data_IF_158397816631
#
_entry.id   IF_158397816631
#
_cell.length_a   1.000
_cell.length_b   1.000
_cell.length_c   1.000
_cell.angle_alpha   90.00
_cell.angle_beta   90.00
_cell.angle_gamma   90.00
#
_symmetry.space_group_name_H-M   'P 1'
#
loop_
_entity.id
_entity.type
_entity.pdbx_description
1 polymer ?
#
# COMPACT_ATOMS: atom_id res chain seq x y z
N UNK A 1 37.81 -1.20 -4.45
CA UNK A 1 36.19 -0.99 -4.16
C UNK A 1 35.74 -2.08 -3.47
N UNK A 2 36.06 -3.55 -3.40
CA UNK A 2 36.18 -4.59 -2.18
C UNK A 2 36.47 -4.46 -0.93
N UNK A 3 37.55 -3.63 -0.72
CA UNK A 3 38.31 -2.97 1.10
C UNK A 3 37.04 -2.29 1.43
N UNK A 4 36.38 -2.02 0.59
CA UNK A 4 35.33 -0.86 1.69
C UNK A 4 34.07 -1.76 2.22
N UNK A 5 33.93 -2.63 1.16
CA UNK A 5 32.69 -3.98 1.29
C UNK A 5 32.63 -4.78 2.85
N UNK A 6 34.14 -4.75 2.77
CA UNK A 6 34.92 -5.73 4.48
C UNK A 6 34.97 -5.33 5.60
N UNK A 7 34.79 -3.71 5.03
CA UNK A 7 35.50 -2.81 6.71
C UNK A 7 33.63 -2.75 7.09
N UNK A 8 32.68 -2.32 6.71
CA UNK A 8 31.17 -2.10 6.87
C UNK A 8 30.91 -3.36 7.43
N UNK A 9 31.13 -4.23 7.44
CA UNK A 9 30.55 -5.75 7.85
C UNK A 9 31.82 -5.51 9.49
N UNK A 10 32.61 -4.90 9.60
CA UNK A 10 33.55 -4.94 10.63
C UNK A 10 33.82 -4.03 11.57
N UNK A 11 33.35 -2.70 11.42
CA UNK A 11 33.37 -2.13 12.03
C UNK A 11 32.09 -0.90 12.08
N UNK A 12 31.26 -0.82 13.17
CA UNK A 12 31.06 0.32 14.08
C UNK A 12 31.49 1.16 14.20
N UNK A 13 31.77 2.32 13.72
CA UNK A 13 32.07 3.70 14.37
C UNK A 13 32.09 5.07 13.63
N UNK A 14 31.49 6.10 13.81
CA UNK A 14 30.76 7.32 13.68
C UNK A 14 31.60 8.13 12.79
N UNK A 15 31.20 8.74 11.91
CA UNK A 15 32.05 10.35 11.58
C UNK A 15 30.99 10.48 10.85
N UNK A 16 30.70 11.78 10.71
CA UNK A 16 30.36 13.06 9.56
C UNK A 16 31.01 13.49 9.09
N UNK A 17 31.04 13.88 7.72
CA UNK A 17 31.44 15.29 6.97
C UNK A 17 30.41 16.03 6.16
N UNK A 18 30.18 16.84 5.35
CA UNK A 18 29.49 17.38 4.06
C UNK A 18 30.14 18.23 3.36
N UNK A 19 29.87 18.25 2.44
CA UNK A 19 29.95 19.60 1.55
C UNK A 19 29.59 19.77 0.44
N UNK A 20 28.53 21.07 0.21
CA UNK A 20 28.30 21.46 -0.97
C UNK A 20 28.76 21.65 -2.45
N UNK A 21 28.10 21.74 -3.50
CA UNK A 21 28.29 22.57 -4.46
C UNK A 21 27.96 22.80 -5.75
N UNK A 22 27.06 24.36 -5.96
CA UNK A 22 26.43 24.93 -7.11
C UNK A 22 27.38 24.67 -8.53
N UNK A 23 26.40 24.41 -9.75
CA UNK A 23 26.54 24.99 -10.78
C UNK A 23 25.85 25.24 -11.91
N UNK A 24 25.49 26.39 -12.20
CA UNK A 24 24.37 26.95 -13.31
C UNK A 24 24.70 26.90 -14.99
N UNK A 25 23.51 26.72 -16.03
CA UNK A 25 24.28 26.35 -17.55
C UNK A 25 23.30 26.67 -17.78
N UNK A 26 22.57 27.85 -18.70
CA UNK A 26 21.52 28.11 -19.61
C UNK A 26 21.93 27.92 -21.03
N UNK A 27 21.27 27.44 -22.07
CA UNK A 27 21.43 28.11 -23.17
C UNK A 27 19.73 28.19 -23.86
N UNK A 28 19.28 28.65 -24.54
CA UNK A 28 18.39 28.94 -26.10
C UNK A 28 17.89 28.28 -26.74
N UNK A 29 16.55 28.36 -27.02
CA UNK A 29 15.49 28.11 -28.29
C UNK A 29 16.15 28.17 -29.94
N UNK A 30 15.67 27.81 -30.55
CA UNK A 30 15.25 28.09 -32.04
C UNK A 30 14.09 27.00 -32.69
N UNK A 31 12.94 27.89 -33.19
CA UNK A 31 11.88 27.02 -34.10
C UNK A 31 12.10 27.12 -35.47
N UNK A 32 11.42 26.22 -36.33
CA UNK A 32 10.38 26.85 -37.17
C UNK A 32 9.32 25.76 -36.94
N UNK A 33 8.12 26.77 -37.53
CA UNK A 33 6.53 26.13 -38.01
C UNK A 33 7.03 26.16 -39.61
N UNK A 34 5.58 26.21 -40.49
CA UNK A 34 4.62 24.75 -40.73
C UNK A 34 4.32 24.72 -42.27
N UNK A 35 3.65 23.85 -41.88
CA UNK A 35 2.60 23.96 -43.67
C UNK A 35 1.58 22.45 -43.19
N UNK A 36 1.08 22.31 -44.21
CA UNK A 36 -0.41 22.80 -44.61
C UNK A 36 -1.94 22.13 -45.05
N UNK A 37 -3.41 22.50 -45.05
CA UNK A 37 -4.45 21.94 -44.96
C UNK A 37 -4.66 21.45 -46.30
N UNK A 38 -5.15 20.58 -46.77
CA UNK A 38 -5.82 20.41 -47.68
C UNK A 38 -6.89 18.55 -47.37
N UNK A 39 -7.98 18.44 -47.57
CA UNK A 39 -9.11 18.29 -48.74
C UNK A 39 -10.14 17.76 -48.83
N UNK A 40 -10.86 17.11 -49.13
CA UNK A 40 -12.06 16.24 -49.62
C UNK A 40 -12.88 16.95 -50.57
N UNK A 41 -13.16 15.87 -51.61
CA UNK A 41 -14.69 15.75 -51.35
C UNK A 41 -14.42 14.40 -52.28
N UNK A 42 -15.82 13.41 -52.43
CA UNK A 42 -16.52 13.35 -53.62
C UNK A 42 -17.77 12.70 -52.21
N UNK A 43 -19.28 12.76 -52.56
CA UNK A 43 -20.46 12.56 -52.18
C UNK A 43 -21.14 12.25 -53.36
N UNK A 44 -22.28 11.34 -53.39
CA UNK A 44 -23.22 11.22 -53.64
C UNK A 44 -24.35 10.02 -53.74
N UNK A 45 -25.57 10.37 -53.68
CA UNK A 45 -26.63 9.66 -53.60
C UNK A 45 -27.34 8.15 -53.10
N UNK A 46 -28.32 7.34 -52.34
CA UNK A 46 -29.74 8.29 -52.58
C UNK A 46 -30.06 7.39 -51.54
N UNK A 47 -31.56 8.48 -51.00
CA UNK A 47 -32.97 7.09 -50.87
C UNK A 47 -33.49 7.74 -49.60
N UNK A 48 -34.92 7.43 -49.28
CA UNK A 48 -36.15 7.77 -48.48
C UNK A 48 -36.34 6.49 -47.61
N UNK A 49 -37.05 6.74 -46.57
CA UNK A 49 -37.34 6.56 -45.29
C UNK A 49 -38.22 5.20 -45.35
N UNK A 50 -37.97 3.84 -44.26
CA UNK A 50 -39.00 3.22 -43.72
C UNK A 50 -38.88 3.29 -42.07
N UNK A 51 -40.01 3.47 -41.84
CA UNK A 51 -40.31 2.90 -40.28
C UNK A 51 -39.82 1.57 -40.11
N UNK A 52 -39.20 1.54 -38.81
CA UNK A 52 -39.30 -0.40 -38.27
C UNK A 52 -39.21 -0.22 -36.59
N UNK A 53 -40.32 -1.16 -36.10
CA UNK A 53 -40.17 -1.29 -34.72
C UNK A 53 -39.05 -2.32 -34.28
N UNK A 54 -38.87 -1.80 -32.74
CA UNK A 54 -38.45 -3.43 -32.18
C UNK A 54 -37.36 -3.97 -32.93
N UNK A 55 -36.25 -3.83 -32.38
CA UNK A 55 -34.90 -5.10 -31.82
C UNK A 55 -33.71 -4.17 -30.94
N UNK A 56 -34.30 -4.91 -29.68
CA UNK A 56 -33.07 -4.46 -28.56
C UNK A 56 -31.89 -4.59 -29.22
N UNK A 57 -30.75 -3.62 -29.34
CA UNK A 57 -30.20 -3.88 -29.71
C UNK A 57 -28.87 -3.92 -28.00
N UNK A 58 -28.54 -5.04 -27.84
CA UNK A 58 -27.61 -5.10 -26.84
C UNK A 58 -26.37 -4.94 -27.08
N UNK A 59 -25.66 -3.32 -27.33
CA UNK A 59 -24.17 -2.72 -27.46
C UNK A 59 -23.52 -2.34 -25.82
N UNK A 60 -23.15 -3.43 -26.22
CA UNK A 60 -21.92 -3.29 -24.47
C UNK A 60 -21.01 -2.19 -24.98
N UNK A 61 -21.59 -0.83 -23.87
CA UNK A 61 -20.68 0.15 -23.64
C UNK A 61 -20.69 0.10 -21.44
N UNK A 62 -19.12 0.05 -21.04
CA UNK A 62 -18.80 0.19 -20.13
C UNK A 62 -19.71 0.67 -19.06
N UNK A 63 -20.15 -0.03 -17.89
CA UNK A 63 -21.05 0.49 -16.92
C UNK A 63 -20.32 1.35 -16.11
N UNK A 64 -20.76 2.63 -16.33
CA UNK A 64 -20.44 3.86 -15.41
C UNK A 64 -21.01 3.85 -14.04
N UNK A 65 -20.11 3.58 -12.94
CA UNK A 65 -20.65 3.40 -11.64
C UNK A 65 -21.19 4.66 -11.20
N UNK A 66 -22.44 4.56 -10.94
CA UNK A 66 -23.17 6.17 -10.91
C UNK A 66 -23.43 6.26 -9.31
N UNK A 67 -22.99 7.37 -9.14
CA UNK A 67 -22.36 8.13 -7.69
C UNK A 67 -23.99 8.11 -7.38
N UNK A 68 -23.91 7.69 -5.73
CA UNK A 68 -25.13 7.67 -5.02
C UNK A 68 -25.88 9.16 -4.44
N UNK A 69 -26.90 9.15 -4.70
CA UNK A 69 -26.93 11.12 -4.06
C UNK A 69 -27.21 10.82 -2.69
N UNK A 70 -26.57 11.09 -1.64
CA UNK A 70 -26.31 11.18 -0.48
C UNK A 70 -26.99 11.97 0.01
N UNK A 71 -27.32 13.59 -0.20
CA UNK A 71 -28.12 14.22 0.17
C UNK A 71 -29.93 13.56 0.17
N UNK A 72 -30.46 12.17 -0.21
CA UNK A 72 -31.21 12.06 -0.33
C UNK A 72 -31.78 10.43 0.30
N UNK A 73 -30.23 10.34 0.86
CA UNK A 73 -30.30 8.70 1.53
C UNK A 73 -30.23 8.75 2.70
N UNK A 74 -31.06 8.28 3.89
CA UNK A 74 -30.92 8.73 5.38
C UNK A 74 -29.97 7.96 5.63
N UNK A 75 -29.04 8.69 5.89
CA UNK A 75 -28.09 8.13 6.37
C UNK A 75 -27.58 8.05 8.52
N UNK A 76 -27.88 6.19 8.48
CA UNK A 76 -27.96 6.59 9.87
C UNK A 76 -26.90 6.49 10.48
N UNK A 77 -27.05 7.26 11.46
CA UNK A 77 -25.71 7.65 12.70
C UNK A 77 -24.72 7.00 12.92
N UNK A 78 -23.81 6.95 13.01
CA UNK A 78 -22.70 6.30 13.73
C UNK A 78 -22.14 6.44 14.64
N UNK A 79 -21.31 6.21 15.44
CA UNK A 79 -20.58 5.99 16.66
C UNK A 79 -18.86 6.54 15.63
N UNK A 80 -18.66 7.57 15.89
CA UNK A 80 -17.05 7.91 15.23
C UNK A 80 -15.88 7.94 16.51
N UNK A 81 -16.51 8.36 17.68
CA UNK A 81 -15.24 8.20 18.49
C UNK A 81 -15.67 7.64 19.67
N UNK A 82 -14.69 6.62 19.67
CA UNK A 82 -14.73 5.67 21.21
C UNK A 82 -13.49 5.41 21.88
N UNK A 83 -12.45 6.60 21.77
CA UNK A 83 -11.37 6.70 22.60
C UNK A 83 -11.81 7.32 23.88
N UNK A 84 -11.44 6.60 25.05
CA UNK A 84 -11.36 6.78 26.24
C UNK A 84 -10.00 6.34 26.93
N UNK A 85 -9.25 7.77 26.83
CA UNK A 85 -7.94 7.51 27.57
C UNK A 85 -7.23 7.00 28.73
N UNK A 86 -7.03 6.54 28.57
CA UNK A 86 -6.38 5.26 30.05
C UNK A 86 -5.82 6.23 30.92
N UNK A 87 -6.22 6.13 32.18
CA UNK A 87 -5.89 7.25 33.71
C UNK A 87 -4.13 7.68 33.38
N UNK A 88 -3.34 6.34 32.99
CA UNK A 88 -1.95 6.79 32.99
C UNK A 88 -1.62 7.71 31.80
N UNK A 89 -2.60 7.52 30.61
CA UNK A 89 -2.60 8.85 29.78
C UNK A 89 -2.83 10.14 29.48
N UNK A 90 -3.74 9.77 30.36
CA UNK A 90 -4.49 10.86 31.13
C UNK A 90 -3.71 11.71 31.93
N UNK A 91 -2.63 11.51 32.63
CA UNK A 91 -2.09 12.03 34.24
C UNK A 91 -0.36 12.20 33.21
N UNK A 92 -0.51 11.11 32.36
CA UNK A 92 1.26 11.95 31.82
C UNK A 92 1.63 13.20 31.29
N UNK A 93 2.32 13.29 32.66
CA UNK A 93 3.34 15.12 32.40
C UNK A 93 3.79 15.25 31.28
N UNK A 94 3.53 16.57 30.64
CA UNK A 94 3.72 17.32 29.06
C UNK A 94 4.86 16.99 28.52
N UNK A 95 6.04 17.27 29.91
CA UNK A 95 7.19 16.68 29.62
C UNK A 95 7.52 15.25 29.17
N UNK A 96 7.13 14.82 29.55
CA UNK A 96 7.31 13.16 29.42
C UNK A 96 6.67 12.77 28.24
N UNK A 97 5.91 13.18 27.67
CA UNK A 97 5.19 13.12 26.60
C UNK A 97 6.41 13.23 25.13
N UNK A 98 6.60 14.73 25.42
CA UNK A 98 7.52 15.57 24.30
C UNK A 98 8.66 14.55 24.48
N UNK A 99 9.21 14.26 25.42
CA UNK A 99 10.43 13.20 25.16
C UNK A 99 10.15 11.91 24.67
N UNK A 100 9.20 11.35 25.05
CA UNK A 100 9.00 10.13 24.44
C UNK A 100 9.19 10.54 22.61
N UNK A 101 8.26 11.63 22.28
CA UNK A 101 7.74 12.27 20.70
C UNK A 101 9.15 12.11 20.01
N UNK A 102 9.98 12.92 20.82
CA UNK A 102 10.87 13.50 20.58
C UNK A 102 12.14 12.11 20.26
N UNK A 103 12.16 10.81 21.38
CA UNK A 103 13.09 9.69 21.16
C UNK A 103 12.11 8.73 20.32
N UNK A 104 11.45 8.81 20.04
CA UNK A 104 10.47 8.17 18.71
C UNK A 104 10.89 9.25 17.36
N UNK A 105 10.87 10.15 17.29
CA UNK A 105 11.01 10.71 16.06
C UNK A 105 9.40 11.27 15.36
N UNK A 106 8.76 11.41 16.34
CA UNK A 106 6.93 11.66 15.59
C UNK A 106 6.62 13.38 16.06
N UNK A 107 6.06 13.15 15.06
CA UNK A 107 6.11 14.84 14.43
C UNK A 107 4.81 15.04 14.23
N UNK A 108 3.64 15.80 14.53
CA UNK A 108 2.39 15.91 14.13
C UNK A 108 1.79 17.06 13.70
N UNK A 109 0.75 17.27 13.01
CA UNK A 109 0.37 18.30 12.66
C UNK A 109 -1.26 18.08 12.50
N UNK A 110 -1.93 19.10 12.84
CA UNK A 110 -3.57 19.09 13.52
C UNK A 110 -4.14 19.67 14.97
N UNK A 111 -4.87 19.61 14.89
CA UNK A 111 -5.71 20.29 16.73
C UNK A 111 -6.56 19.03 17.39
N UNK A 112 -5.92 19.48 18.40
CA UNK A 112 -6.97 18.32 19.52
C UNK A 112 -5.94 16.69 19.18
N UNK A 113 -5.08 16.68 19.32
CA UNK A 113 -3.97 15.25 19.09
C UNK A 113 -4.30 14.86 20.61
N UNK A 114 -4.46 13.15 20.89
CA UNK A 114 -4.64 12.72 21.71
C UNK A 114 -2.95 12.56 22.15
N UNK A 115 -2.94 12.30 23.22
CA UNK A 115 -1.57 11.53 23.61
C UNK A 115 -1.07 10.42 23.46
N UNK A 116 0.21 9.78 23.03
CA UNK A 116 0.33 8.29 22.60
C UNK A 116 0.33 7.16 23.73
N UNK A 117 -0.15 6.47 23.64
CA UNK A 117 -0.11 5.03 24.31
C UNK A 117 1.62 4.37 24.27
N UNK A 118 1.56 4.25 25.03
CA UNK A 118 3.00 3.90 25.43
C UNK A 118 3.17 1.84 26.13
N UNK A 119 2.25 1.53 26.34
CA UNK A 119 2.20 0.34 26.09
C UNK A 119 0.21 -0.32 26.20
N UNK A 120 0.29 -1.69 25.51
CA UNK A 120 -0.77 -2.11 24.93
C UNK A 120 -1.77 -1.78 25.75
N UNK A 121 -1.43 -2.55 27.17
CA UNK A 121 -2.90 -2.13 28.39
C UNK A 121 -3.28 -0.34 27.96
N UNK A 122 -2.94 0.53 27.66
CA UNK A 122 -3.32 2.07 27.98
C UNK A 122 -4.06 2.01 26.34
N UNK A 123 -4.40 1.29 25.43
CA UNK A 123 -5.14 1.65 24.48
C UNK A 123 -6.28 1.02 24.65
N UNK A 124 -6.94 0.74 26.02
CA UNK A 124 -8.14 -0.24 25.88
C UNK A 124 -9.02 -1.00 25.35
N UNK A 125 -7.95 -1.61 24.49
CA UNK A 125 -8.53 -2.55 23.57
C UNK A 125 -9.49 -3.52 23.87
N UNK A 126 -10.79 -4.01 23.57
CA UNK A 126 -11.19 -5.24 24.04
C UNK A 126 -10.19 -6.32 24.32
N UNK A 127 -10.81 -7.28 25.29
CA UNK A 127 -10.00 -8.55 26.13
C UNK A 127 -9.90 -9.60 24.86
N UNK A 128 -10.23 -9.87 23.92
CA UNK A 128 -10.38 -10.78 22.98
C UNK A 128 -9.30 -9.99 21.78
N UNK A 129 -8.60 -8.40 21.76
CA UNK A 129 -8.00 -8.01 20.82
C UNK A 129 -6.88 -8.33 21.52
N UNK A 130 -6.63 -7.81 22.53
CA UNK A 130 -5.58 -7.70 23.85
C UNK A 130 -4.70 -9.55 24.02
N UNK A 131 -5.84 -10.12 23.79
CA UNK A 131 -5.40 -11.93 23.79
C UNK A 131 -4.12 -12.20 22.31
N UNK A 132 -5.28 -11.51 21.77
CA UNK A 132 -4.64 -11.89 20.28
C UNK A 132 -3.29 -11.51 20.37
N UNK A 133 -3.11 -10.21 20.53
CA UNK A 133 -1.96 -9.13 20.90
C UNK A 133 -0.55 -9.90 21.38
N UNK A 134 -0.95 -10.08 22.59
CA UNK A 134 -0.35 -11.31 23.42
C UNK A 134 0.29 -12.79 22.77
N UNK A 135 -0.94 -13.08 22.03
CA UNK A 135 -0.12 -14.22 21.34
C UNK A 135 1.01 -14.25 20.24
N UNK A 136 0.60 -13.30 19.44
CA UNK A 136 1.87 -12.33 18.84
C UNK A 136 2.70 -12.49 18.98
N UNK A 137 3.11 -12.47 21.20
CA UNK A 137 4.06 -12.44 21.84
C UNK A 137 4.92 -10.32 21.20
N UNK A 138 3.96 -9.71 20.81
CA UNK A 138 4.47 -8.03 20.95
C UNK A 138 4.89 -7.57 22.33
N UNK A 139 6.41 -7.18 22.45
CA UNK A 139 6.24 -6.43 23.86
C UNK A 139 5.88 -5.01 23.63
N UNK A 140 6.15 -4.46 22.89
CA UNK A 140 5.59 -2.71 23.03
C UNK A 140 4.25 -2.04 21.58
N UNK A 141 3.93 -1.27 21.94
CA UNK A 141 3.51 -0.47 20.86
C UNK A 141 4.74 0.12 19.89
N UNK A 142 4.77 -0.14 18.82
CA UNK A 142 5.69 0.80 17.42
C UNK A 142 5.02 2.68 17.83
N UNK A 143 6.28 3.29 17.41
CA UNK A 143 6.10 4.79 17.17
C UNK A 143 4.76 5.44 16.76
N UNK A 144 4.55 4.50 15.39
CA UNK A 144 3.28 5.21 14.52
C UNK A 144 2.34 4.27 15.33
N UNK A 145 2.29 3.23 15.93
CA UNK A 145 1.14 2.61 16.38
C UNK A 145 0.58 3.13 17.88
N UNK A 146 1.71 3.82 18.78
CA UNK A 146 1.40 4.49 20.26
C UNK A 146 0.73 5.60 19.79
N UNK A 147 1.18 6.65 18.92
CA UNK A 147 0.31 8.00 18.29
C UNK A 147 -0.77 7.56 17.43
N UNK A 148 -0.70 6.84 16.76
CA UNK A 148 -2.07 6.61 15.26
C UNK A 148 -2.82 5.48 16.07
N UNK A 149 -3.07 5.04 16.88
CA UNK A 149 -4.18 4.19 17.19
C UNK A 149 -4.96 5.09 18.04
N UNK A 150 -4.33 6.03 18.83
CA UNK A 150 -5.77 7.34 19.85
C UNK A 150 -6.17 7.98 18.80
N UNK A 151 -5.53 8.70 17.98
CA UNK A 151 -5.73 9.33 16.74
C UNK A 151 -7.04 9.00 15.92
N UNK A 152 -6.98 7.56 15.65
CA UNK A 152 -7.28 6.37 14.62
C UNK A 152 -9.16 6.59 15.21
N UNK A 153 -9.04 5.87 17.29
CA UNK A 153 -9.74 5.13 17.48
C UNK A 153 -11.00 6.71 18.02
N UNK A 154 -10.13 7.96 17.71
CA UNK A 154 -10.57 8.81 18.62
C UNK A 154 -11.77 9.71 17.08
N UNK A 155 -11.67 8.99 16.15
CA UNK A 155 -12.84 9.09 14.94
C UNK A 155 -12.44 10.32 14.43
N UNK A 156 -10.80 10.87 14.54
CA UNK A 156 -10.24 11.27 13.29
C UNK A 156 -10.11 11.17 12.05
N UNK A 157 -10.01 11.87 11.14
CA UNK A 157 -9.29 11.38 9.40
C UNK A 157 -7.76 11.71 10.21
N UNK A 158 -7.07 10.65 9.33
CA UNK A 158 -5.56 10.98 9.71
C UNK A 158 -4.73 10.75 8.31
N UNK A 159 -3.28 10.85 8.39
CA UNK A 159 -2.57 10.70 7.55
C UNK A 159 -1.08 9.80 8.34
N UNK A 160 -0.97 9.03 8.27
CA UNK A 160 0.38 8.34 8.84
C UNK A 160 1.61 8.05 8.48
N UNK A 161 2.39 8.62 8.29
CA UNK A 161 3.53 8.55 7.52
C UNK A 161 4.78 8.00 8.24
N UNK A 162 5.10 6.57 7.84
CA UNK A 162 6.60 5.74 8.73
C UNK A 162 6.95 4.66 7.99
N UNK A 163 8.36 4.68 8.00
CA UNK A 163 9.11 3.50 6.81
C UNK A 163 8.28 2.32 7.04
N UNK A 164 8.56 1.09 5.87
CA UNK A 164 7.96 -0.07 5.60
C UNK A 164 8.48 -0.53 6.54
N UNK A 165 7.72 -1.72 7.37
CA UNK A 165 8.18 -2.34 8.44
C UNK A 165 8.06 -1.81 9.93
N UNK A 166 7.60 -0.60 10.22
CA UNK A 166 7.28 0.12 11.22
C UNK A 166 5.75 -0.27 11.73
N UNK A 167 5.42 -1.20 11.64
CA UNK A 167 3.76 -1.64 12.34
C UNK A 167 2.60 -1.20 11.96
N UNK A 168 2.26 -0.23 10.69
CA UNK A 168 1.92 0.55 10.12
C UNK A 168 0.20 -0.23 10.10
N UNK A 169 0.43 -1.72 9.65
CA UNK A 169 -1.26 -2.48 9.18
C UNK A 169 -1.87 -2.86 10.27
N UNK A 170 -0.97 -3.02 11.62
CA UNK A 170 -1.85 -3.24 12.83
C UNK A 170 -2.38 -1.75 13.28
N UNK A 171 -1.35 -0.26 12.90
CA UNK A 171 -1.91 0.68 13.29
C UNK A 171 -3.62 1.24 13.05
N UNK A 172 -4.30 0.52 11.68
CA UNK A 172 -5.32 0.73 10.99
C UNK A 172 -6.06 -0.84 11.50
N UNK A 173 -5.39 -1.43 11.78
CA UNK A 173 -6.47 -2.61 11.68
C UNK A 173 -7.05 -3.17 13.27
N UNK A 174 -6.27 -2.88 14.03
CA UNK A 174 -6.91 -2.87 15.83
C UNK A 174 -7.88 -1.57 15.37
N UNK A 175 -7.77 -0.31 15.44
CA UNK A 175 -8.89 0.67 15.47
C UNK A 175 -10.05 -0.24 14.45
N UNK A 176 -9.70 -0.30 13.53
CA UNK A 176 -10.85 -0.96 12.79
C UNK A 176 -11.95 -1.98 13.51
N UNK A 177 -11.01 -3.19 14.23
CA UNK A 177 -12.02 -3.93 14.84
C UNK A 177 -12.81 -3.36 15.82
N UNK A 178 -12.32 -2.30 16.56
CA UNK A 178 -12.90 -1.55 17.96
C UNK A 178 -14.17 -0.66 16.80
N UNK A 179 -13.96 0.04 15.95
CA UNK A 179 -15.02 0.48 15.31
C UNK A 179 -16.15 -0.35 14.94
N UNK A 180 -15.91 -1.58 14.36
CA UNK A 180 -17.00 -2.56 13.86
C UNK A 180 -17.77 -3.10 14.94
N UNK A 181 -16.59 -3.25 16.00
CA UNK A 181 -17.46 -3.51 17.19
C UNK A 181 -18.32 -2.70 18.04
N UNK A 182 -18.33 -1.59 17.57
CA UNK A 182 -19.32 -0.05 18.13
C UNK A 182 -20.30 -0.26 17.18
N UNK A 183 -20.36 -1.03 16.04
CA UNK A 183 -21.71 -0.54 15.18
C UNK A 183 -22.23 -1.92 14.94
N UNK A 184 -23.93 -1.23 14.64
CA UNK A 184 -24.83 -2.42 14.34
C UNK A 184 -24.36 -3.38 13.83
N UNK A 185 -24.80 -5.14 14.14
CA UNK A 185 -24.04 -5.81 13.15
C UNK A 185 -24.53 -5.89 11.69
N UNK A 186 -24.00 -6.72 10.88
CA UNK A 186 -24.50 -6.46 9.61
C UNK A 186 -26.19 -7.15 9.07
N UNK A 187 -26.76 -6.75 8.51
CA UNK A 187 -28.03 -7.22 8.07
C UNK A 187 -27.72 -7.95 6.84
N UNK A 188 -28.25 -9.24 6.05
CA UNK A 188 -28.25 -9.54 4.64
C UNK A 188 -28.27 -8.57 3.86
N UNK A 189 -27.31 -8.31 2.57
CA UNK A 189 -26.76 -7.34 2.08
C UNK A 189 -26.29 -6.09 2.29
N UNK A 190 -25.87 -5.83 3.59
CA UNK A 190 -25.18 -4.52 4.04
C UNK A 190 -23.96 -5.14 3.25
N UNK A 191 -23.08 -4.07 3.07
CA UNK A 191 -21.94 -3.95 2.32
C UNK A 191 -20.81 -3.98 3.67
N UNK A 192 -19.40 -3.59 3.80
CA UNK A 192 -18.78 -3.76 4.79
C UNK A 192 -18.51 -2.37 5.13
N UNK A 193 -18.24 -2.65 6.77
CA UNK A 193 -17.98 -1.35 7.31
C UNK A 193 -16.88 -0.75 7.26
N UNK A 194 -15.73 -1.72 6.98
CA UNK A 194 -14.44 -1.23 6.97
C UNK A 194 -14.01 -1.65 5.60
N UNK A 195 -13.44 -0.48 4.94
CA UNK A 195 -12.77 -0.39 3.76
C UNK A 195 -11.42 -0.42 3.64
N UNK A 196 -10.34 -1.36 3.22
CA UNK A 196 -8.82 -1.14 3.15
C UNK A 196 -8.56 -1.47 1.53
N UNK A 197 -7.93 -0.03 0.53
CA UNK A 197 -7.23 -0.32 -0.22
C UNK A 197 -6.01 -0.35 -0.59
N UNK A 198 -5.60 -1.30 -1.01
CA UNK A 198 -4.12 -1.57 -1.42
C UNK A 198 -3.91 -1.30 -3.57
N UNK A 199 -2.87 -1.32 -2.78
CA UNK A 199 -2.19 -1.26 -4.81
C UNK A 199 -1.81 -2.92 -5.23
N UNK A 200 -1.81 -3.59 -4.58
CA UNK A 200 -0.80 -4.92 -5.16
C UNK A 200 -2.01 -5.96 -4.55
N UNK A 201 -2.15 -6.83 -5.18
CA UNK A 201 -2.96 -8.49 -4.51
C UNK A 201 -2.25 -8.66 -3.64
N UNK A 202 -0.89 -8.80 -3.66
CA UNK A 202 0.06 -9.85 -2.89
C UNK A 202 0.18 -9.16 -1.11
N UNK A 203 0.35 -7.32 -1.09
CA UNK A 203 -0.40 -6.74 -0.02
C UNK A 203 -1.80 -6.95 0.48
N UNK A 204 -2.73 -6.99 -0.51
CA UNK A 204 -3.87 -6.96 0.11
C UNK A 204 -4.49 -8.46 0.93
N UNK A 205 -3.58 -9.70 0.23
CA UNK A 205 -3.45 -11.08 1.06
C UNK A 205 -2.74 -10.79 2.00
N UNK A 206 -1.58 -10.11 2.18
CA UNK A 206 -0.68 -9.79 3.35
C UNK A 206 -1.51 -9.44 4.33
N UNK A 207 -2.35 -8.30 4.09
CA UNK A 207 -2.95 -7.65 5.49
C UNK A 207 -4.18 -8.35 5.73
N UNK A 208 -5.37 -9.27 4.93
CA UNK A 208 -6.17 -10.33 5.26
C UNK A 208 -5.52 -11.39 6.12
N UNK A 209 -4.56 -11.82 5.88
CA UNK A 209 -3.86 -12.80 6.65
C UNK A 209 -3.12 -12.06 7.84
N UNK A 210 -3.09 -10.73 8.28
CA UNK A 210 -2.92 -10.14 9.56
C UNK A 210 -4.32 -10.42 10.06
N UNK A 211 -5.32 -9.79 9.55
CA UNK A 211 -6.78 -9.49 10.11
C UNK A 211 -7.08 -10.82 10.44
N UNK A 212 -7.13 -12.02 9.74
CA UNK A 212 -7.39 -13.32 10.44
C UNK A 212 -6.76 -13.54 12.02
N UNK A 213 -5.74 -13.22 12.36
CA UNK A 213 -5.11 -13.52 13.46
C UNK A 213 -6.13 -12.40 14.39
N UNK A 214 -6.65 -11.53 14.43
CA UNK A 214 -7.83 -11.17 15.07
C UNK A 214 -8.90 -11.79 15.03
N UNK A 215 -9.41 -12.53 14.49
CA UNK A 215 -10.55 -13.84 14.87
C UNK A 215 -12.38 -13.29 14.89
N UNK A 216 -12.48 -12.35 14.90
CA UNK A 216 -13.74 -11.92 15.70
C UNK A 216 -14.40 -10.84 14.52
N UNK A 217 -13.57 -11.05 13.15
CA UNK A 217 -14.13 -10.20 12.46
C UNK A 217 -13.98 -10.79 10.93
N UNK A 218 -15.43 -10.72 10.20
CA UNK A 218 -14.98 -11.47 8.75
C UNK A 218 -14.65 -10.58 7.92
N UNK A 219 -13.44 -11.24 7.20
CA UNK A 219 -13.36 -10.44 6.30
C UNK A 219 -12.68 -11.44 4.89
N UNK A 220 -12.87 -10.75 3.75
CA UNK A 220 -12.22 -11.23 2.36
C UNK A 220 -11.27 -10.30 1.79
N UNK A 221 -10.57 -10.78 1.19
CA UNK A 221 -9.55 -10.07 0.36
C UNK A 221 -10.02 -9.88 -1.09
N UNK A 222 -10.51 -9.05 -2.16
CA UNK A 222 -10.82 -8.53 -3.10
C UNK A 222 -10.08 -8.65 -4.57
N UNK A 223 -9.38 -8.97 -5.44
CA UNK A 223 -8.22 -8.51 -5.97
C UNK A 223 -8.71 -9.61 -7.46
N UNK A 224 -7.85 -9.08 -8.33
CA UNK A 224 -8.21 -9.08 -10.44
C UNK A 224 -7.16 -10.86 -10.08
N UNK A 225 -7.53 -11.11 -11.26
CA UNK A 225 -6.69 -12.49 -12.02
C UNK A 225 -7.00 -13.52 -10.95
N UNK A 226 -7.85 -13.60 -9.99
CA UNK A 226 -8.47 -14.92 -9.71
C UNK A 226 -9.59 -14.60 -9.37
N UNK A 227 -10.91 -16.18 -9.40
CA UNK A 227 -11.77 -16.48 -9.76
C UNK A 227 -12.94 -15.55 -9.09
N UNK A 228 -13.67 -14.47 -9.75
CA UNK A 228 -14.68 -14.00 -9.21
C UNK A 228 -15.89 -14.73 -8.31
N UNK A 229 -16.12 -16.01 -8.37
CA UNK A 229 -16.79 -16.70 -7.83
C UNK A 229 -17.26 -16.78 -6.51
N UNK A 230 -15.66 -17.05 -5.83
CA UNK A 230 -15.38 -17.01 -4.47
C UNK A 230 -15.65 -15.91 -4.14
N UNK A 231 -15.42 -15.05 -4.49
CA UNK A 231 -14.75 -13.50 -4.33
C UNK A 231 -16.17 -12.67 -3.81
N UNK A 232 -17.04 -13.31 -4.80
CA UNK A 232 -18.82 -12.83 -4.86
C UNK A 232 -19.11 -13.73 -3.88
N UNK A 233 -19.07 -14.26 -3.38
CA UNK A 233 -19.98 -15.50 -2.40
C UNK A 233 -19.61 -15.01 -1.39
N UNK A 234 -18.33 -14.28 -0.80
CA UNK A 234 -18.15 -13.81 0.09
C UNK A 234 -18.58 -12.77 0.68
N UNK A 235 -18.74 -11.94 -0.76
CA UNK A 235 -19.00 -10.35 -0.14
C UNK A 235 -20.77 -10.72 0.10
N UNK A 236 -21.68 -11.39 -0.58
CA UNK A 236 -22.99 -11.57 -0.62
C UNK A 236 -23.86 -12.48 0.87
N UNK A 237 -22.58 -13.19 1.68
CA UNK A 237 -22.74 -13.54 2.82
C UNK A 237 -22.45 -12.69 3.73
N UNK A 238 -21.76 -11.21 3.54
CA UNK A 238 -21.59 -10.48 4.16
C UNK A 238 -20.25 -10.57 5.09
N UNK A 239 -19.22 -9.39 5.09
CA UNK A 239 -17.87 -9.18 5.71
C UNK A 239 -18.00 -8.32 6.26
N UNK A 240 -17.10 -7.99 7.44
CA UNK A 240 -17.49 -6.85 7.76
C UNK A 240 -16.10 -6.06 7.58
N UNK A 241 -14.93 -6.29 7.04
CA UNK A 241 -13.57 -5.66 6.29
C UNK A 241 -13.44 -6.34 5.47
N UNK A 242 -13.82 -5.73 4.47
CA UNK A 242 -13.22 -5.95 2.87
C UNK A 242 -12.31 -5.37 2.57
N UNK A 243 -10.96 -6.16 1.85
CA UNK A 243 -9.33 -5.52 1.75
C UNK A 243 -9.40 -5.83 0.10
N UNK A 244 -9.10 -4.63 -0.31
CA UNK A 244 -9.52 -4.30 -2.08
C UNK A 244 -8.62 -4.01 -2.70
N UNK A 245 -7.82 -4.64 -4.24
CA UNK A 245 -7.37 -3.76 -5.21
C UNK A 245 -8.49 -2.94 -5.69
N UNK A 246 -8.14 -1.77 -6.30
CA UNK A 246 -9.58 -0.73 -6.59
C UNK A 246 -10.13 -1.43 -8.04
N UNK A 247 -9.06 -1.75 -8.88
CA UNK A 247 -9.33 -2.59 -10.09
C UNK A 247 -11.00 -3.88 -9.65
N UNK A 248 -10.96 -4.05 -9.04
CA UNK A 248 -11.72 -5.74 -8.51
C UNK A 248 -12.59 -5.30 -8.22
N UNK A 249 -12.55 -4.31 -6.94
CA UNK A 249 -13.50 -3.77 -6.50
C UNK A 249 -14.70 -2.82 -7.00
N UNK A 250 -14.56 -1.89 -8.09
CA UNK A 250 -15.00 -1.10 -8.86
C UNK A 250 -15.90 -2.22 -9.95
N UNK A 251 -15.36 -3.65 -10.00
CA UNK A 251 -16.15 -4.64 -11.07
C UNK A 251 -17.15 -4.77 -10.51
N UNK A 252 -17.38 -5.14 -8.60
CA UNK A 252 -18.06 -5.76 -8.35
C UNK A 252 -18.86 -4.89 -7.59
N UNK A 253 -19.07 -3.49 -7.54
CA UNK A 253 -19.19 -2.50 -7.21
C UNK A 253 -20.29 -2.29 -8.69
N UNK A 254 -19.89 -2.52 -9.75
CA UNK A 254 -20.64 -2.26 -11.08
C UNK A 254 -21.59 -3.37 -11.18
N UNK A 255 -21.43 -4.43 -10.98
CA UNK A 255 -22.34 -5.44 -10.89
C UNK A 255 -23.61 -5.36 -10.01
N UNK A 256 -23.45 -4.50 -8.56
CA UNK A 256 -24.32 -5.10 -7.44
C UNK A 256 -23.68 -6.02 -6.72
N UNK A 257 -22.55 -6.78 -6.90
CA UNK A 257 -22.20 -8.10 -5.68
C UNK A 257 -22.06 -7.40 -4.76
N UNK A 258 -21.78 -5.86 -4.22
CA UNK A 258 -21.84 -6.06 -2.72
C UNK A 258 -21.47 -4.18 -3.11
N UNK A 259 -21.78 -3.28 -2.08
CA UNK A 259 -21.75 -1.84 -1.69
C UNK A 259 -21.21 -0.98 -0.67
N UNK A 260 -20.83 -0.03 -0.69
CA UNK A 260 -20.39 1.04 0.62
C UNK A 260 -20.91 1.53 1.47
N UNK A 261 -23.16 1.50 1.50
CA UNK A 261 -23.36 2.15 2.26
C UNK A 261 -23.39 2.20 3.49
N UNK A 262 -22.81 0.98 4.02
CA UNK A 262 -22.44 0.68 5.35
C UNK A 262 -20.96 1.48 5.60
N UNK A 263 -20.23 1.44 4.76
CA UNK A 263 -18.69 1.47 5.01
C UNK A 263 -18.41 3.20 5.46
N UNK A 264 -17.46 3.05 6.87
CA UNK A 264 -17.70 4.18 7.91
C UNK A 264 -15.65 4.03 8.21
N UNK A 265 -15.33 2.77 7.97
CA UNK A 265 -14.24 3.72 7.92
C UNK A 265 -13.01 2.86 7.12
N UNK A 266 -12.65 3.86 5.95
CA UNK A 266 -11.83 3.91 4.80
C UNK A 266 -10.01 3.81 5.19
N UNK A 267 -9.77 2.82 4.77
CA UNK A 267 -7.85 2.92 4.74
C UNK A 267 -7.73 2.88 3.27
N UNK A 268 -6.43 3.81 3.62
CA UNK A 268 -5.57 3.77 1.94
C UNK A 268 -4.64 3.36 2.18
N UNK A 269 -3.79 2.10 1.76
CA UNK A 269 -2.39 2.03 2.71
C UNK A 269 -1.55 2.10 1.35
N UNK A 270 -0.31 2.03 1.06
CA UNK A 270 0.49 2.56 0.28
C UNK A 270 0.11 3.69 -0.10
N UNK A 271 -0.65 4.62 0.22
CA UNK A 271 -1.37 5.66 -0.60
C UNK A 271 -0.16 6.20 -1.39
N UNK A 272 0.98 6.77 -1.35
CA UNK A 272 2.12 6.52 -2.64
C UNK A 272 1.95 5.89 -3.87
N UNK A 273 2.21 4.88 -3.42
CA UNK A 273 2.13 3.85 -4.36
C UNK A 273 0.95 3.07 -5.39
N UNK A 274 -0.31 3.99 -4.51
CA UNK A 274 -1.18 3.57 -5.42
C UNK A 274 -1.64 4.80 -6.46
N UNK A 275 -0.73 5.57 -5.95
CA UNK A 275 -0.48 6.94 -6.86
C UNK A 275 0.27 6.68 -8.49
N UNK A 276 1.80 6.32 -7.75
CA UNK A 276 2.63 5.81 -8.07
C UNK A 276 1.84 5.23 -9.71
N UNK A 277 1.05 4.55 -9.46
CA UNK A 277 0.54 2.97 -10.36
C UNK A 277 -0.64 3.40 -11.12
N UNK A 278 -0.81 5.10 -10.47
CA UNK A 278 -2.12 5.32 -11.85
C UNK A 278 -3.30 5.40 -10.98
N UNK A 279 -3.67 4.67 -9.92
CA UNK A 279 -5.26 4.45 -9.68
C UNK A 279 -5.73 5.91 -8.92
N UNK A 280 -5.53 6.93 -9.11
CA UNK A 280 -5.80 8.02 -8.40
C UNK A 280 -7.24 7.81 -9.31
N UNK A 281 -7.91 7.83 -10.39
CA UNK A 281 -9.26 7.62 -10.51
C UNK A 281 -10.02 6.46 -10.19
N UNK A 282 -9.34 5.67 -9.46
CA UNK A 282 -10.26 4.83 -9.31
C UNK A 282 -10.71 4.42 -8.25
N UNK A 283 -9.29 5.26 -7.01
CA UNK A 283 -9.48 5.65 -5.85
C UNK A 283 -11.08 6.69 -5.89
N UNK A 284 -10.77 7.91 -6.47
CA UNK A 284 -11.82 8.86 -6.84
C UNK A 284 -13.09 8.21 -6.96
N UNK A 285 -13.45 6.92 -7.92
CA UNK A 285 -14.81 6.62 -8.00
C UNK A 285 -15.36 5.67 -7.14
N UNK A 286 -13.91 4.95 -6.42
CA UNK A 286 -14.53 4.21 -4.92
C UNK A 286 -14.87 4.99 -3.81
N UNK A 287 -14.37 6.03 -3.85
CA UNK A 287 -14.56 7.11 -2.77
C UNK A 287 -15.83 7.50 -2.61
N UNK A 288 -16.60 8.24 -3.81
CA UNK A 288 -17.68 8.56 -4.29
C UNK A 288 -19.18 7.93 -4.07
N UNK A 289 -18.52 6.47 -3.85
CA UNK A 289 -19.57 5.41 -3.35
C UNK A 289 -20.01 5.44 -2.03
N UNK A 290 -18.67 5.96 -0.69
CA UNK A 290 -18.70 5.87 0.32
C UNK A 290 -19.42 7.26 1.19
N UNK A 291 -20.40 7.27 1.53
CA UNK A 291 -21.25 8.08 2.44
C UNK A 291 -20.11 9.31 2.38
N UNK A 292 -20.44 10.66 3.24
CA UNK A 292 -19.44 11.68 3.06
C UNK A 292 -18.76 11.59 4.34
N UNK A 293 -19.81 11.31 5.70
CA UNK A 293 -19.20 11.43 7.18
C UNK A 293 -18.39 9.78 7.46
N UNK A 294 -18.12 9.29 6.76
CA UNK A 294 -16.70 8.32 7.15
C UNK A 294 -15.44 8.87 7.78
N UNK A 295 -14.77 8.08 8.47
CA UNK A 295 -13.54 8.23 8.60
C UNK A 295 -12.72 7.64 7.62
N UNK A 296 -11.73 8.74 7.28
CA UNK A 296 -10.99 8.26 6.45
C UNK A 296 -9.34 8.36 6.85
N UNK A 297 -8.39 7.36 6.82
CA UNK A 297 -7.17 7.07 7.11
C UNK A 297 -6.10 6.64 5.87
N UNK A 298 -4.97 7.11 5.82
CA UNK A 298 -4.68 7.08 4.67
C UNK A 298 -2.86 6.75 5.10
N UNK A 299 -2.27 6.24 4.99
CA UNK A 299 -0.73 5.13 5.85
C UNK A 299 0.15 5.17 4.16
N UNK A 300 1.08 5.75 4.58
CA UNK A 300 2.30 5.86 3.53
C UNK A 300 4.09 5.67 3.78
N UNK A 301 4.54 5.40 3.13
CA UNK A 301 5.69 5.50 3.61
C UNK A 301 6.65 6.82 3.43
N UNK A 302 5.93 7.00 2.47
CA UNK A 302 6.49 8.77 1.73
C UNK A 302 5.65 9.54 1.89
N UNK A 303 5.64 11.18 1.15
CA UNK A 303 5.05 12.07 2.06
C UNK A 303 4.89 13.03 0.35
N UNK A 304 5.43 12.96 -0.95
CA UNK A 304 5.29 13.76 -2.03
C UNK A 304 3.75 14.60 -2.16
N UNK A 305 4.38 15.41 -3.41
CA UNK A 305 2.78 16.07 -3.08
C UNK A 305 1.70 16.04 -3.94
N UNK A 306 2.24 14.51 -4.61
CA UNK A 306 0.72 13.76 -4.91
C UNK A 306 -0.62 13.07 -4.18
N UNK A 307 0.52 12.80 -2.69
CA UNK A 307 -0.56 12.18 -1.83
C UNK A 307 -0.94 13.02 -0.84
N UNK A 308 -0.21 14.29 -0.68
CA UNK A 308 -0.77 15.30 0.06
C UNK A 308 -1.82 16.26 -0.99
N UNK A 309 -2.00 16.48 -2.04
CA UNK A 309 -3.27 16.10 -3.02
C UNK A 309 -4.44 15.87 -2.69
N UNK A 310 -3.41 14.67 -2.76
CA UNK A 310 -4.76 13.44 -2.51
C UNK A 310 -5.74 13.13 -1.53
N UNK A 311 -4.95 13.86 -0.35
CA UNK A 311 -5.21 14.08 1.06
C UNK A 311 -5.96 14.79 1.17
N UNK A 312 -5.83 16.45 0.92
CA UNK A 312 -6.13 17.60 0.62
C UNK A 312 -8.11 17.19 -0.14
N UNK A 313 -8.22 16.76 -0.87
CA UNK A 313 -9.09 16.59 -1.44
C UNK A 313 -10.02 15.36 -0.92
N UNK A 314 -9.93 14.42 -0.19
CA UNK A 314 -10.58 13.58 0.65
C UNK A 314 -10.70 13.54 2.01
N UNK A 315 -9.96 14.09 2.61
CA UNK A 315 -9.62 14.41 4.33
C UNK A 315 -10.04 15.65 4.17
N UNK A 316 -11.35 15.83 5.19
CA UNK A 316 -11.52 17.09 5.79
C UNK A 316 -11.02 17.02 7.33
N UNK A 317 -10.44 17.81 7.93
CA UNK A 317 -10.18 18.36 9.28
C UNK A 317 -9.49 16.93 9.94
N UNK A 318 -8.08 16.45 9.19
CA UNK A 318 -7.14 15.59 9.31
C UNK A 318 -6.05 15.97 10.21
N UNK A 319 -5.62 15.18 10.88
CA UNK A 319 -4.14 14.75 11.92
C UNK A 319 -2.99 14.05 10.64
N UNK A 320 -2.09 15.12 11.09
CA UNK A 320 -0.99 14.14 10.01
C UNK A 320 0.09 13.73 11.46
N UNK A 321 0.48 12.87 10.64
CA UNK A 321 1.29 12.00 12.12
C UNK A 321 2.71 11.17 11.20
N UNK A 322 3.91 11.94 11.21
CA UNK A 322 5.51 11.28 10.71
C UNK A 322 5.79 10.97 11.98
N UNK A 323 6.48 9.95 11.33
CA UNK A 323 7.50 9.05 12.06
C UNK A 323 8.76 8.96 11.21
N UNK A 324 9.57 9.56 12.09
CA UNK A 324 11.31 9.71 11.72
C UNK A 324 11.17 10.53 10.88
N UNK A 325 12.98 11.30 10.00
CA UNK A 325 12.61 12.57 9.47
C UNK A 325 11.46 12.76 8.52
N UNK A 326 11.23 14.13 8.46
CA UNK A 326 10.52 14.90 7.43
C UNK A 326 11.19 15.03 5.78
N UNK A 327 12.26 14.56 5.33
CA UNK A 327 12.84 14.21 4.30
C UNK A 327 12.69 12.75 3.86
N UNK A 328 12.56 12.49 2.80
CA UNK A 328 13.31 11.35 2.08
C UNK A 328 14.05 10.73 2.08
N UNK A 329 14.22 9.96 3.89
CA UNK A 329 15.15 9.14 4.22
C UNK A 329 14.57 7.45 4.45
N UNK A 330 15.65 7.33 3.63
CA UNK A 330 15.81 5.26 3.59
C UNK A 330 15.91 5.01 4.75
N UNK A 331 15.75 3.96 5.49
CA UNK A 331 15.65 3.11 6.45
C UNK A 331 17.07 3.05 6.97
N UNK A 332 17.72 4.03 7.90
CA UNK A 332 19.12 3.62 8.35
C UNK A 332 19.74 2.42 8.98
N UNK A 333 18.92 1.28 8.95
CA UNK A 333 19.38 -0.32 9.00
C UNK A 333 19.32 -0.65 7.74
N UNK A 334 19.79 0.16 6.25
CA UNK A 334 19.70 -0.39 4.91
C UNK A 334 21.45 -0.10 4.57
N UNK A 335 22.20 -0.44 4.68
CA UNK A 335 23.66 0.03 3.56
C UNK A 335 23.04 -0.46 2.47
N UNK A 336 23.46 1.01 1.69
CA UNK A 336 23.32 1.35 0.16
C UNK A 336 24.75 1.37 -0.49
N UNK A 337 24.87 0.95 -1.51
CA UNK A 337 25.90 0.75 -2.42
C UNK A 337 25.39 0.87 -3.41
N UNK A 338 26.23 1.93 -4.11
CA UNK A 338 25.94 2.32 -5.75
C UNK A 338 27.12 2.45 -6.66
N UNK A 339 26.66 1.61 -7.86
CA UNK A 339 27.95 0.80 -8.44
C UNK A 339 27.67 1.37 -9.98
N UNK A 340 28.35 2.36 -10.59
CA UNK A 340 28.15 3.11 -11.57
C UNK A 340 28.71 2.13 -12.84
N UNK A 341 27.93 2.03 -14.15
CA UNK A 341 28.62 1.27 -14.98
C UNK A 341 27.79 1.06 -15.84
N UNK A 342 27.96 0.86 -17.53
CA UNK A 342 27.71 0.68 -18.76
C UNK A 342 26.58 -0.02 -18.96
N UNK A 343 25.91 -0.36 -19.50
CA UNK A 343 24.78 -1.18 -19.39
C UNK A 343 25.19 -2.65 -20.02
N UNK A 344 26.14 -3.14 -20.77
CA UNK A 344 27.10 -4.02 -21.18
C UNK A 344 27.94 -5.11 -20.38
N UNK A 345 28.35 -3.95 -18.69
CA UNK A 345 29.14 -4.14 -17.97
C UNK A 345 27.94 -4.93 -16.66
N UNK A 346 26.58 -4.92 -16.64
CA UNK A 346 25.41 -5.04 -15.62
C UNK A 346 25.85 -6.51 -15.52
N UNK A 347 25.69 -7.27 -16.48
CA UNK A 347 25.50 -8.72 -16.71
C UNK A 347 26.70 -9.32 -15.57
N UNK A 348 27.71 -9.07 -16.06
CA UNK A 348 29.07 -9.30 -15.63
C UNK A 348 29.29 -9.02 -14.06
N UNK A 349 28.40 -7.48 -13.81
CA UNK A 349 28.58 -6.99 -12.24
C UNK A 349 28.11 -8.01 -11.61
N UNK A 350 26.22 -8.09 -12.04
CA UNK A 350 25.41 -9.10 -11.39
C UNK A 350 25.80 -10.46 -11.13
N UNK A 351 26.71 -10.82 -12.11
CA UNK A 351 27.33 -12.49 -11.85
C UNK A 351 28.48 -12.46 -10.81
N UNK A 352 29.35 -11.41 -10.59
CA UNK A 352 30.37 -11.69 -9.50
C UNK A 352 29.66 -11.30 -8.28
N UNK A 353 28.61 -10.22 -8.19
CA UNK A 353 28.28 -9.80 -7.13
C UNK A 353 27.41 -11.21 -6.46
N UNK A 354 26.59 -11.80 -7.50
CA UNK A 354 25.89 -13.30 -6.55
C UNK A 354 27.10 -14.20 -6.24
N UNK A 355 28.03 -14.41 -6.69
CA UNK A 355 29.14 -15.06 -6.05
C UNK A 355 29.57 -14.53 -5.08
N UNK A 356 30.01 -13.74 -4.91
CA UNK A 356 30.45 -13.01 -3.89
C UNK A 356 29.39 -13.05 -2.45
N UNK A 357 28.42 -12.63 -2.48
CA UNK A 357 26.77 -13.18 -1.59
C UNK A 357 26.76 -14.50 -1.68
N UNK A 358 27.34 -15.17 -2.13
CA UNK A 358 27.09 -16.73 -1.88
C UNK A 358 28.64 -17.27 -1.00
N UNK A 359 29.59 -16.42 -1.01
CA UNK A 359 31.07 -16.90 -0.48
C UNK A 359 30.93 -16.08 0.74
N UNK A 360 30.22 -14.92 1.09
CA UNK A 360 30.32 -14.12 2.38
C UNK A 360 29.12 -14.85 3.47
N UNK A 361 27.98 -15.11 2.99
CA UNK A 361 26.87 -16.29 2.97
C UNK A 361 26.65 -17.35 3.01
N UNK A 362 27.79 -18.09 3.32
CA UNK A 362 27.58 -19.95 3.06
C UNK A 362 26.07 -20.94 3.92
N UNK A 363 25.53 -20.31 3.99
CA UNK A 363 24.73 -20.31 5.57
C UNK A 363 23.46 -20.39 4.36
N UNK A 364 23.18 -19.40 3.11
CA UNK A 364 22.48 -18.66 2.59
C UNK A 364 21.83 -17.21 2.90
N UNK A 365 21.42 -16.33 1.82
CA UNK A 365 20.97 -15.63 2.25
C UNK A 365 19.64 -15.30 1.09
N UNK A 366 18.19 -14.65 1.01
CA UNK A 366 17.21 -14.58 0.02
C UNK A 366 18.25 -13.62 -0.58
N UNK A 367 17.66 -12.78 -1.29
CA UNK A 367 18.30 -12.11 -2.64
C UNK A 367 16.97 -11.42 -3.29
N UNK A 368 16.57 -10.10 -3.43
CA UNK A 368 15.57 -10.15 -4.83
C UNK A 368 16.40 -8.93 -5.54
N UNK A 369 16.03 -9.20 -6.79
CA UNK A 369 16.97 -8.64 -7.51
C UNK A 369 15.53 -7.82 -8.82
N UNK A 370 15.64 -6.29 -8.63
CA UNK A 370 15.08 -5.75 -9.48
C UNK A 370 15.45 -5.52 -10.85
N UNK A 371 14.42 -5.46 -11.62
CA UNK A 371 14.68 -5.29 -13.16
C UNK A 371 13.51 -4.55 -13.37
N UNK A 372 14.26 -3.47 -14.69
CA UNK A 372 13.08 -2.53 -14.96
C UNK A 372 11.83 -3.19 -15.83
N UNK A 373 12.14 -4.08 -16.88
CA UNK A 373 10.87 -5.25 -17.89
C UNK A 373 10.81 -6.37 -17.41
N UNK A 374 9.72 -6.58 -17.79
CA UNK A 374 9.13 -8.04 -17.77
C UNK A 374 10.06 -8.76 -18.81
N UNK A 375 10.58 -8.52 -19.62
CA UNK A 375 11.55 -9.54 -20.78
C UNK A 375 13.14 -9.61 -20.39
N UNK A 376 13.26 -8.14 -19.75
CA UNK A 376 14.77 -8.73 -18.93
C UNK A 376 14.43 -9.88 -17.77
N UNK A 377 13.37 -9.37 -17.18
CA UNK A 377 13.25 -10.45 -15.59
C UNK A 377 13.35 -12.02 -16.06
N UNK A 378 12.88 -12.25 -17.46
CA UNK A 378 12.93 -13.43 -17.57
C UNK A 378 14.02 -14.13 -18.21
N UNK A 379 14.80 -12.73 -19.07
CA UNK A 379 16.19 -13.24 -19.52
C UNK A 379 17.23 -13.37 -18.42
N UNK A 380 17.43 -12.27 -17.36
CA UNK A 380 18.45 -12.46 -15.84
C UNK A 380 17.99 -13.72 -15.16
N UNK A 381 16.83 -14.05 -15.05
CA UNK A 381 16.47 -15.29 -14.47
C UNK A 381 16.85 -16.69 -14.84
N UNK A 382 16.66 -16.85 -16.40
CA UNK A 382 17.13 -17.54 -17.10
C UNK A 382 18.93 -17.31 -16.88
N UNK A 383 19.77 -16.57 -17.03
CA UNK A 383 20.90 -16.29 -16.91
C UNK A 383 21.18 -17.03 -15.65
N UNK A 384 20.54 -16.15 -13.97
CA UNK A 384 21.14 -16.89 -13.23
C UNK A 384 20.91 -18.16 -12.70
N UNK A 385 19.83 -19.03 -13.71
CA UNK A 385 19.88 -20.29 -13.30
C UNK A 385 20.83 -21.07 -13.96
N UNK A 386 21.75 -20.69 -15.00
CA UNK A 386 22.88 -21.41 -15.73
C UNK A 386 23.91 -21.03 -14.84
N UNK A 387 23.64 -20.05 -14.43
CA UNK A 387 25.13 -20.17 -13.25
C UNK A 387 25.06 -20.93 -11.62
N UNK A 388 23.43 -21.78 -11.66
CA UNK A 388 23.52 -22.76 -10.89
C UNK A 388 22.74 -21.79 -9.84
N UNK A 389 22.33 -21.29 -9.27
CA UNK A 389 21.59 -20.23 -8.77
C UNK A 389 19.88 -20.80 -8.77
N UNK A 390 19.68 -21.01 -7.70
CA UNK A 390 18.22 -21.14 -7.92
C UNK A 390 17.65 -19.48 -7.69
N UNK A 391 16.43 -19.42 -8.58
CA UNK A 391 16.35 -18.11 -8.85
C UNK A 391 14.71 -18.46 -9.35
N UNK A 392 13.94 -17.89 -8.84
CA UNK A 392 12.52 -17.72 -9.40
C UNK A 392 12.21 -16.45 -9.47
N UNK A 393 11.02 -15.91 -10.44
CA UNK A 393 10.56 -14.51 -11.03
C UNK A 393 9.21 -14.48 -11.26
N UNK A 394 9.07 -13.29 -11.09
CA UNK A 394 7.72 -12.66 -10.75
C UNK A 394 7.86 -11.29 -11.31
N UNK A 395 6.58 -11.35 -12.41
CA UNK A 395 5.92 -10.43 -13.21
C UNK A 395 4.75 -10.16 -13.31
N UNK A 396 4.33 -9.03 -14.00
CA UNK A 396 2.96 -8.49 -14.59
C UNK A 396 2.21 -10.03 -15.69
N UNK A 397 3.13 -11.08 -16.17
CA UNK A 397 2.15 -11.42 -17.51
C UNK A 397 2.59 -12.79 -16.72
N UNK A 398 2.82 -12.84 -15.12
CA UNK A 398 2.36 -14.24 -14.45
C UNK A 398 1.16 -14.53 -14.47
N UNK A 399 0.75 -15.84 -14.32
CA UNK A 399 -0.77 -15.97 -13.87
C UNK A 399 -0.59 -16.06 -12.49
N UNK A 400 -1.83 -15.70 -11.97
CA UNK A 400 -1.85 -15.54 -10.32
C UNK A 400 -1.00 -16.45 -9.33
N UNK A 401 -1.67 -18.09 -9.74
CA UNK A 401 -1.30 -19.08 -9.24
C UNK A 401 0.32 -19.30 -9.26
N UNK A 402 0.52 -18.87 -10.48
CA UNK A 402 2.46 -18.57 -10.59
C UNK A 402 2.96 -17.65 -9.73
N UNK A 403 2.49 -16.80 -9.71
CA UNK A 403 2.68 -15.53 -8.74
C UNK A 403 2.83 -16.00 -7.42
N UNK A 404 2.11 -16.76 -6.88
CA UNK A 404 1.53 -17.53 -5.38
C UNK A 404 2.32 -18.59 -5.22
N UNK A 405 2.99 -19.26 -6.23
CA UNK A 405 3.66 -20.85 -6.18
C UNK A 405 5.29 -19.90 -5.85
N UNK A 406 5.27 -18.99 -6.82
CA UNK A 406 6.99 -18.36 -6.81
C UNK A 406 7.07 -17.83 -5.21
N UNK A 407 6.41 -16.99 -4.95
CA UNK A 407 5.90 -16.15 -3.69
C UNK A 407 6.56 -17.32 -2.28
N UNK A 408 5.69 -18.25 -2.36
CA UNK A 408 5.49 -19.87 -1.95
C UNK A 408 7.60 -20.53 -1.82
N UNK A 409 7.51 -20.53 -3.03
CA UNK A 409 8.78 -20.95 -2.88
C UNK A 409 10.10 -19.94 -2.27
N UNK A 410 9.94 -18.50 -2.84
CA UNK A 410 10.73 -17.80 -2.28
C UNK A 410 10.90 -17.65 -0.60
N UNK A 411 9.65 -18.57 -0.31
CA UNK A 411 9.62 -18.18 1.45
C UNK A 411 10.24 -19.41 2.01
N UNK A 412 9.51 -20.51 1.23
CA UNK A 412 10.48 -21.62 1.39
C UNK A 412 11.83 -21.88 1.31
N UNK A 413 12.68 -21.55 0.30
CA UNK A 413 13.76 -21.50 0.26
C UNK A 413 14.65 -20.75 1.13
N UNK A 414 15.55 -20.87 1.58
CA UNK A 414 16.70 -20.01 2.40
C UNK A 414 17.72 -19.21 1.69
N UNK A 415 17.69 -19.68 0.17
CA UNK A 415 19.46 -19.43 -0.56
C UNK A 415 18.52 -18.80 -1.87
N UNK A 416 17.02 -18.95 -2.28
CA UNK A 416 16.39 -18.43 -3.10
C UNK A 416 16.83 -16.77 -3.39
N UNK A 417 16.64 -16.40 -5.09
CA UNK A 417 17.16 -15.10 -5.65
C UNK A 417 15.41 -15.30 -6.27
N UNK A 418 14.73 -14.11 -5.99
CA UNK A 418 13.37 -13.38 -6.73
C UNK A 418 13.53 -12.41 -7.48
N UNK A 419 13.50 -12.40 -8.99
CA UNK A 419 14.29 -11.69 -9.58
C UNK A 419 12.45 -10.70 -10.00
N UNK A 420 12.08 -9.79 -9.77
CA UNK A 420 10.96 -8.77 -9.90
C UNK A 420 11.02 -7.71 -10.86
N UNK A 421 10.00 -7.12 -11.71
CA UNK A 421 9.51 -6.06 -11.60
C UNK A 421 9.33 -4.92 -10.73
N UNK A 422 9.58 -3.76 -10.49
CA UNK A 422 9.29 -2.64 -9.73
C UNK A 422 7.86 -3.57 -9.08
N UNK A 423 6.83 -2.83 -10.35
CA UNK A 423 5.31 -3.12 -10.14
C UNK A 423 4.95 -4.61 -9.23
N UNK A 424 5.94 -5.72 -9.13
CA UNK A 424 5.64 -6.75 -8.93
C UNK A 424 6.12 -7.15 -7.33
N UNK A 425 7.02 -6.56 -7.25
CA UNK A 425 7.65 -6.24 -5.89
C UNK A 425 7.25 -5.84 -4.81
N UNK A 426 6.10 -4.73 -5.18
CA UNK A 426 5.94 -3.62 -4.40
C UNK A 426 4.87 -4.34 -3.58
N UNK A 427 4.73 -4.10 -2.05
CA UNK A 427 3.52 -5.30 -1.43
C UNK A 427 4.13 -7.21 -0.81
N UNK A 428 5.79 -7.01 -1.32
CA UNK A 428 6.37 -8.14 -0.66
C UNK A 428 6.75 -7.71 0.59
N UNK A 429 6.19 -8.38 1.50
CA UNK A 429 6.62 -8.60 2.59
C UNK A 429 7.84 -9.30 2.68
N UNK A 430 9.08 -8.66 2.02
CA UNK A 430 10.17 -9.72 2.25
C UNK A 430 10.72 -9.87 3.47
N UNK A 431 10.17 -11.06 4.21
CA UNK A 431 10.56 -11.71 5.20
C UNK A 431 11.85 -12.11 5.20
N UNK A 432 12.69 -11.61 6.01
CA UNK A 432 14.46 -13.05 5.61
C UNK A 432 14.53 -12.35 4.29
N UNK A 433 14.31 -11.35 3.30
CA UNK A 433 15.49 -10.75 2.48
C UNK A 433 16.46 -10.34 3.12
N UNK A 434 17.68 -10.60 3.24
CA UNK A 434 18.68 -9.67 3.54
C UNK A 434 19.49 -8.96 2.09
N UNK A 435 19.46 -8.64 1.26
CA UNK A 435 20.10 -8.12 0.06
C UNK A 435 19.09 -7.90 -0.97
N UNK A 436 19.29 -6.57 -1.31
CA UNK A 436 18.26 -6.24 -2.54
C UNK A 436 18.79 -5.36 -3.83
N UNK A 437 19.18 -5.80 -4.67
CA UNK A 437 19.74 -5.32 -5.83
C UNK A 437 19.00 -4.97 -7.03
N UNK A 438 19.12 -3.53 -7.17
CA UNK A 438 18.44 -2.82 -8.28
C UNK A 438 19.33 -2.91 -9.46
N UNK A 439 19.11 -3.57 -11.00
CA UNK A 439 19.42 -3.38 -12.10
C UNK A 439 18.70 -3.00 -12.75
N UNK A 440 18.96 -1.59 -12.66
CA UNK A 440 17.87 -0.36 -13.67
C UNK A 440 18.93 -0.05 -14.89
#
# INVERSE_FOLDING_TARGET
MLHHVMRAIGSLEIRTYGASYHSSGNYRSVKPRPSSQYGNPNANRTGRPFQNHSKSNINGTAGNLKKPNWSFENLKPFKKDFYIPHPNVQSRHPQEIDVFRQENQITLKGEKIPNPIQHFEEGNFPDHVMQCIRKQGFSEPTAIQAQGWPIAMSGQNMVGIAQTGSGKTLGYILPAIVHISSQQPLNRGDGPIALILAPTRELAQQIQKVTYNFGYVRSTCIFGGAPKGSQARDLEQGVEICIATPGRLIDFLERGTTNLRRCTYLVLDEADRMLDMGFEPQIRKIIEQIRPDRQVLMWSATWPKEVRNLAEEYLVDYTQLNIGSLTLSANHNILQIVDVCEEHEKQSKLENLLQEIGNINPEGGKTIVFVETKKKVESITRTIRRYGWPAVCIHGDKSQLERDYVLAEFRKNRDAILVATDVAARGLEAHGAQIVLSVR
#
